data_IF_091808881152
#
_entry.id   IF_091808881152
#
_cell.length_a   1.000
_cell.length_b   1.000
_cell.length_c   1.000
_cell.angle_alpha   90.00
_cell.angle_beta   90.00
_cell.angle_gamma   90.00
#
_symmetry.space_group_name_H-M   'P 1'
#
loop_
_entity.id
_entity.type
_entity.pdbx_description
1 polymer ?
#
# COMPACT_ATOMS: atom_id res chain seq x y z
N UNK A 1 -50.98 -108.67 -34.74
CA UNK A 1 -49.98 -108.41 -33.73
C UNK A 1 -49.07 -107.57 -34.10
N UNK A 2 -48.96 -106.63 -33.03
CA UNK A 2 -48.40 -105.58 -32.74
C UNK A 2 -47.01 -105.38 -33.25
N UNK A 3 -46.51 -104.23 -34.12
CA UNK A 3 -45.96 -103.06 -34.15
C UNK A 3 -45.33 -102.67 -32.70
N UNK A 4 -43.97 -103.34 -32.55
CA UNK A 4 -42.93 -102.30 -31.67
C UNK A 4 -41.65 -101.35 -32.59
N UNK A 5 -42.02 -100.17 -32.60
CA UNK A 5 -40.66 -99.59 -33.57
C UNK A 5 -40.14 -98.82 -32.29
N UNK A 6 -38.96 -99.11 -31.80
CA UNK A 6 -38.47 -98.41 -31.06
C UNK A 6 -37.83 -96.70 -31.81
N UNK A 7 -37.74 -95.50 -30.97
CA UNK A 7 -37.46 -94.17 -31.39
C UNK A 7 -36.47 -93.91 -30.51
N UNK A 8 -35.73 -93.97 -31.63
CA UNK A 8 -34.04 -92.89 -31.50
C UNK A 8 -34.13 -91.64 -31.01
N UNK A 9 -33.43 -91.24 -29.83
CA UNK A 9 -34.02 -89.87 -29.67
C UNK A 9 -31.90 -89.14 -29.53
N UNK A 10 -31.77 -88.05 -30.60
CA UNK A 10 -30.28 -87.78 -30.91
C UNK A 10 -30.26 -86.66 -29.45
N UNK A 11 -28.75 -86.93 -28.75
CA UNK A 11 -28.07 -86.26 -27.76
C UNK A 11 -28.63 -84.75 -27.38
N UNK A 12 -28.74 -84.78 -25.84
CA UNK A 12 -28.34 -83.23 -25.13
C UNK A 12 -27.54 -82.67 -25.20
N UNK A 13 -26.25 -83.23 -25.58
CA UNK A 13 -25.03 -82.67 -25.05
C UNK A 13 -24.70 -81.63 -26.02
N UNK A 14 -24.93 -81.11 -27.50
CA UNK A 14 -24.98 -80.21 -27.77
C UNK A 14 -24.88 -78.51 -27.14
N UNK A 15 -26.44 -78.64 -26.66
CA UNK A 15 -26.70 -77.01 -26.29
C UNK A 15 -25.58 -77.02 -25.09
N UNK A 16 -25.52 -77.32 -24.38
CA UNK A 16 -24.92 -76.91 -22.96
C UNK A 16 -22.93 -76.29 -23.54
N UNK A 17 -22.57 -77.01 -24.59
CA UNK A 17 -21.37 -76.67 -24.96
C UNK A 17 -21.76 -74.97 -25.51
N UNK A 18 -22.36 -74.66 -26.85
CA UNK A 18 -22.80 -73.53 -27.20
C UNK A 18 -22.90 -72.50 -26.18
N UNK A 19 -23.32 -72.85 -24.79
CA UNK A 19 -24.03 -71.86 -24.04
C UNK A 19 -22.62 -71.74 -23.30
N UNK A 20 -21.67 -72.70 -22.82
CA UNK A 20 -20.63 -72.07 -22.65
C UNK A 20 -19.40 -71.37 -22.77
N UNK A 21 -19.09 -71.81 -24.29
CA UNK A 21 -18.82 -70.97 -25.51
C UNK A 21 -18.96 -69.32 -25.50
N UNK A 22 -20.46 -69.03 -25.15
CA UNK A 22 -20.85 -67.85 -25.86
C UNK A 22 -20.24 -67.01 -24.17
N UNK A 23 -20.51 -67.69 -23.09
CA UNK A 23 -19.97 -67.41 -22.02
C UNK A 23 -18.89 -67.23 -21.96
N UNK A 24 -17.70 -67.47 -22.42
CA UNK A 24 -16.52 -67.47 -22.74
C UNK A 24 -15.96 -66.29 -23.58
N UNK A 25 -17.46 -66.10 -24.81
CA UNK A 25 -16.75 -64.42 -25.49
C UNK A 25 -17.33 -63.64 -24.88
N UNK A 26 -18.38 -63.62 -23.96
CA UNK A 26 -18.61 -62.23 -23.33
C UNK A 26 -17.65 -61.74 -22.32
N UNK A 27 -17.70 -62.96 -21.41
CA UNK A 27 -16.10 -62.65 -20.06
C UNK A 27 -15.10 -62.21 -21.23
N UNK A 28 -14.66 -62.69 -22.23
CA UNK A 28 -13.32 -62.16 -23.05
C UNK A 28 -13.71 -60.41 -23.65
N UNK A 29 -14.79 -60.04 -24.01
CA UNK A 29 -15.31 -59.01 -24.23
C UNK A 29 -15.44 -58.03 -23.55
N UNK A 30 -15.93 -58.27 -21.98
CA UNK A 30 -16.03 -57.82 -20.75
C UNK A 30 -14.85 -57.48 -20.54
N UNK A 31 -14.19 -58.73 -20.24
CA UNK A 31 -12.36 -57.70 -19.94
C UNK A 31 -11.74 -57.36 -20.44
N UNK A 32 -11.94 -57.11 -21.71
CA UNK A 32 -11.41 -56.27 -22.72
C UNK A 32 -11.99 -54.41 -22.39
N UNK A 33 -12.88 -54.45 -22.25
CA UNK A 33 -13.90 -53.02 -22.23
C UNK A 33 -13.53 -52.56 -20.85
N UNK A 34 -13.29 -53.74 -19.57
CA UNK A 34 -13.02 -52.69 -18.43
C UNK A 34 -11.24 -52.62 -18.33
N UNK A 35 -10.58 -53.39 -19.00
CA UNK A 35 -9.33 -52.97 -19.34
C UNK A 35 -9.06 -51.42 -20.30
N UNK A 36 -10.12 -51.47 -20.89
CA UNK A 36 -9.80 -50.16 -21.82
C UNK A 36 -10.78 -48.56 -21.11
N UNK A 37 -11.42 -49.13 -20.57
CA UNK A 37 -12.06 -48.27 -19.55
C UNK A 37 -11.13 -47.75 -18.32
N UNK A 38 -10.67 -48.98 -17.75
CA UNK A 38 -9.59 -48.18 -17.13
C UNK A 38 -8.61 -47.26 -17.89
N UNK A 39 -8.31 -48.00 -19.10
CA UNK A 39 -7.18 -46.96 -19.29
C UNK A 39 -7.49 -46.06 -19.97
N UNK A 40 -8.94 -44.99 -20.41
CA UNK A 40 -9.01 -44.00 -20.38
C UNK A 40 -9.28 -43.32 -19.45
N UNK A 41 -10.04 -44.13 -18.29
CA UNK A 41 -10.06 -42.99 -17.14
C UNK A 41 -8.54 -42.43 -16.45
N UNK A 42 -7.42 -43.07 -16.98
CA UNK A 42 -6.37 -42.89 -15.98
C UNK A 42 -5.61 -42.16 -16.67
N UNK A 43 -6.17 -42.14 -18.08
CA UNK A 43 -5.56 -40.86 -19.30
C UNK A 43 -6.28 -39.67 -18.60
N UNK A 44 -7.26 -39.44 -18.58
CA UNK A 44 -8.11 -38.18 -18.63
C UNK A 44 -7.67 -37.72 -16.82
N UNK A 45 -7.33 -38.41 -16.34
CA UNK A 45 -7.13 -37.81 -14.90
C UNK A 45 -5.68 -37.87 -15.03
N UNK A 46 -4.80 -38.04 -15.77
CA UNK A 46 -2.79 -37.80 -16.04
C UNK A 46 -3.29 -36.18 -16.66
N UNK A 47 -4.35 -35.94 -17.72
CA UNK A 47 -4.46 -34.83 -18.62
C UNK A 47 -4.95 -33.79 -17.62
N UNK A 48 -5.94 -33.99 -16.93
CA UNK A 48 -6.75 -32.99 -15.98
C UNK A 48 -5.66 -32.55 -14.43
N UNK A 49 -4.52 -33.19 -14.31
CA UNK A 49 -3.79 -33.31 -13.16
C UNK A 49 -2.68 -32.57 -13.93
N UNK A 50 -2.37 -32.86 -14.96
CA UNK A 50 -0.96 -32.26 -15.40
C UNK A 50 -1.49 -30.80 -16.07
N UNK A 51 -2.58 -30.39 -16.51
CA UNK A 51 -3.47 -29.21 -17.00
C UNK A 51 -3.43 -28.13 -16.00
N UNK A 52 -3.74 -28.45 -14.67
CA UNK A 52 -3.75 -28.32 -13.29
C UNK A 52 -2.59 -27.83 -12.75
N UNK A 53 -1.68 -28.82 -12.70
CA UNK A 53 0.16 -28.23 -12.61
C UNK A 53 0.28 -27.37 -13.47
N UNK A 54 0.27 -27.46 -14.99
CA UNK A 54 0.58 -26.73 -15.95
C UNK A 54 0.01 -25.23 -15.68
N UNK A 55 -1.25 -25.04 -15.42
CA UNK A 55 -1.89 -23.77 -15.04
C UNK A 55 -0.79 -23.16 -13.57
N UNK A 56 -0.85 -23.72 -13.00
CA UNK A 56 -0.16 -23.62 -11.53
C UNK A 56 1.64 -23.05 -11.89
N UNK A 57 1.88 -24.32 -12.61
CA UNK A 57 3.48 -23.78 -12.87
C UNK A 57 3.61 -21.97 -13.94
N UNK A 58 2.70 -21.89 -14.41
CA UNK A 58 2.50 -21.17 -15.75
C UNK A 58 2.25 -19.47 -14.82
N UNK A 59 1.45 -20.10 -13.86
CA UNK A 59 1.17 -18.98 -13.11
C UNK A 59 2.10 -18.26 -12.11
N UNK A 60 2.90 -19.15 -11.46
CA UNK A 60 4.13 -19.05 -10.69
C UNK A 60 5.33 -18.82 -11.31
N UNK A 61 5.57 -19.49 -12.86
CA UNK A 61 6.34 -18.91 -13.83
C UNK A 61 6.65 -18.07 -14.38
N UNK A 62 5.46 -16.93 -14.51
CA UNK A 62 5.29 -15.59 -15.30
C UNK A 62 5.19 -14.83 -13.86
N UNK A 63 5.42 -14.99 -13.15
CA UNK A 63 5.50 -14.26 -12.04
C UNK A 63 6.82 -13.94 -11.45
N UNK A 64 7.75 -14.77 -11.80
CA UNK A 64 9.03 -14.63 -11.55
C UNK A 64 9.93 -14.16 -12.85
N UNK A 65 9.43 -14.16 -13.83
CA UNK A 65 10.21 -13.72 -15.40
C UNK A 65 10.19 -12.18 -15.17
N UNK A 66 9.04 -11.38 -14.32
CA UNK A 66 9.30 -10.08 -14.52
C UNK A 66 10.11 -8.91 -14.17
N UNK A 67 11.07 -7.97 -14.42
CA UNK A 67 11.88 -7.36 -13.83
C UNK A 67 11.15 -6.58 -13.03
N UNK A 68 11.35 -7.29 -11.60
CA UNK A 68 10.46 -6.02 -10.31
C UNK A 68 10.95 -4.50 -10.59
N UNK A 69 10.45 -3.59 -10.99
CA UNK A 69 10.27 -2.67 -11.12
C UNK A 69 10.28 -1.32 -9.95
N UNK A 70 11.23 -1.08 -9.97
CA UNK A 70 11.44 -0.38 -8.40
C UNK A 70 11.12 1.33 -8.84
N UNK A 71 10.50 2.25 -8.24
CA UNK A 71 9.90 3.66 -8.32
C UNK A 71 11.23 4.14 -8.77
N UNK A 72 10.83 5.47 -8.99
CA UNK A 72 12.09 6.51 -9.52
C UNK A 72 11.50 7.36 -8.26
N UNK A 73 12.28 8.18 -7.87
CA UNK A 73 12.10 9.79 -7.29
C UNK A 73 11.15 8.86 -5.80
N UNK A 74 11.91 7.97 -4.99
CA UNK A 74 11.03 7.26 -3.82
C UNK A 74 12.29 6.86 -2.78
N UNK A 75 13.10 7.82 -2.59
CA UNK A 75 14.60 7.49 -1.55
C UNK A 75 13.71 7.00 -0.39
N UNK A 76 13.96 5.91 0.20
CA UNK A 76 13.60 5.36 1.45
C UNK A 76 11.96 4.58 1.41
N UNK A 77 11.69 4.47 0.00
CA UNK A 77 10.08 4.31 0.13
C UNK A 77 9.29 4.86 -0.01
N UNK A 78 9.74 6.12 0.26
CA UNK A 78 8.72 7.37 0.48
C UNK A 78 8.69 9.10 -0.75
N UNK A 79 7.85 9.64 -0.93
CA UNK A 79 7.71 10.49 -2.27
C UNK A 79 7.65 11.99 -1.13
N UNK A 80 9.03 12.38 -1.17
CA UNK A 80 9.25 13.64 -1.00
C UNK A 80 8.53 14.49 -1.44
N UNK A 81 7.45 15.38 -0.64
CA UNK A 81 6.67 16.71 -0.97
C UNK A 81 7.30 17.72 -0.62
N UNK A 82 8.46 18.70 -1.22
CA UNK A 82 9.01 20.04 -0.86
C UNK A 82 8.43 20.84 -1.22
N UNK A 83 7.71 20.87 -2.19
CA UNK A 83 7.12 21.93 -3.24
C UNK A 83 5.76 21.66 -4.20
N UNK A 84 4.66 22.09 -3.72
CA UNK A 84 3.23 21.98 -3.96
C UNK A 84 2.98 23.20 -5.36
N UNK A 85 2.62 22.77 -6.57
CA UNK A 85 2.10 23.76 -7.56
C UNK A 85 0.81 23.97 -7.16
N UNK A 86 1.23 25.28 -7.11
CA UNK A 86 -0.22 26.00 -6.15
C UNK A 86 -1.29 26.62 -7.78
N UNK A 87 -2.30 25.20 -7.79
CA UNK A 87 -3.09 25.26 -8.18
C UNK A 87 -3.79 27.02 -8.18
N UNK A 88 -4.66 27.80 -8.60
CA UNK A 88 -5.15 28.80 -8.84
C UNK A 88 -6.82 28.63 -8.11
N UNK A 89 -6.84 28.20 -6.47
CA UNK A 89 -7.87 28.47 -6.23
C UNK A 89 -8.78 29.03 -6.27
N UNK A 90 -9.74 29.19 -6.85
CA UNK A 90 -11.04 30.63 -7.30
C UNK A 90 -11.75 30.98 -5.82
N UNK A 91 -11.26 30.98 -5.02
CA UNK A 91 -11.49 31.32 -3.98
C UNK A 91 -11.08 32.73 -3.50
N UNK A 92 -12.49 33.29 -3.91
CA UNK A 92 -12.68 34.82 -4.21
C UNK A 92 -11.82 35.58 -2.46
N UNK A 93 -11.22 36.84 -2.93
CA UNK A 93 -10.57 37.13 -1.54
C UNK A 93 -11.66 37.46 -0.91
N UNK A 94 -11.50 36.68 0.35
CA UNK A 94 -11.99 37.28 2.18
C UNK A 94 -11.41 38.54 1.64
N UNK A 95 -12.30 39.87 1.97
CA UNK A 95 -11.64 41.33 2.08
C UNK A 95 -11.00 41.66 3.25
N UNK A 96 -9.84 41.65 3.63
CA UNK A 96 -9.15 42.11 4.94
C UNK A 96 -9.62 43.24 5.34
N UNK A 97 -10.11 43.10 6.79
CA UNK A 97 -10.71 44.35 6.93
C UNK A 97 -9.76 45.68 6.91
N UNK A 98 -10.02 46.99 6.48
CA UNK A 98 -9.46 48.01 6.24
C UNK A 98 -9.74 49.05 7.89
N UNK A 99 -8.70 48.68 8.62
CA UNK A 99 -8.52 49.51 9.64
C UNK A 99 -8.33 50.74 9.36
N UNK A 100 -8.88 51.62 9.00
CA UNK A 100 -8.93 53.58 8.85
C UNK A 100 -7.99 54.13 10.01
N UNK A 101 -7.24 54.41 9.31
CA UNK A 101 -5.51 55.50 10.20
C UNK A 101 -6.26 56.45 11.20
N UNK A 102 -6.02 56.30 12.10
CA UNK A 102 -6.20 57.11 12.98
C UNK A 102 -5.58 57.80 13.79
N UNK A 103 -4.64 58.83 14.02
CA UNK A 103 -3.10 59.81 14.83
C UNK A 103 -3.84 59.59 16.23
N UNK A 104 -3.08 59.12 16.94
CA UNK A 104 -2.51 59.18 18.21
C UNK A 104 -1.26 58.72 18.65
N UNK A 105 -0.19 59.43 18.79
CA UNK A 105 1.29 58.82 19.20
C UNK A 105 0.96 58.49 20.82
N UNK A 106 1.94 57.31 20.61
CA UNK A 106 2.77 57.01 21.65
C UNK A 106 4.15 55.76 21.46
N UNK A 107 5.07 56.01 21.59
CA UNK A 107 6.44 55.11 21.24
C UNK A 107 6.32 54.09 21.68
N UNK A 108 5.52 52.54 20.39
CA UNK A 108 6.00 51.71 20.73
C UNK A 108 7.12 51.02 19.96
N UNK A 109 7.93 50.48 21.27
CA UNK A 109 9.24 49.72 20.91
C UNK A 109 8.81 48.58 19.75
N UNK A 110 9.82 48.57 19.35
CA UNK A 110 9.45 47.67 17.58
C UNK A 110 9.45 46.20 18.26
N UNK A 111 8.45 45.22 18.13
CA UNK A 111 8.31 44.03 18.33
C UNK A 111 9.37 43.85 17.50
N UNK A 112 10.29 42.06 17.83
CA UNK A 112 10.85 41.94 16.85
C UNK A 112 10.05 41.40 16.21
N UNK A 113 10.04 41.45 14.83
CA UNK A 113 9.60 40.71 13.65
C UNK A 113 10.06 39.41 13.40
N UNK A 114 9.96 38.12 13.67
CA UNK A 114 10.76 37.15 13.24
C UNK A 114 11.01 37.36 12.03
N UNK A 115 12.46 37.80 11.24
CA UNK A 115 12.78 37.30 10.38
C UNK A 115 13.23 35.88 10.05
N UNK A 116 12.83 35.41 8.93
CA UNK A 116 13.41 34.46 8.67
C UNK A 116 14.45 34.16 8.41
N UNK A 117 15.00 33.59 9.45
CA UNK A 117 16.15 33.39 9.83
C UNK A 117 16.42 32.20 8.51
N UNK A 118 17.80 33.03 7.51
CA UNK A 118 18.09 32.01 5.99
C UNK A 118 18.36 30.56 6.24
N UNK A 119 18.71 30.43 7.85
CA UNK A 119 19.55 28.97 8.24
C UNK A 119 18.86 28.33 9.03
N UNK A 120 17.97 28.23 9.39
CA UNK A 120 16.87 27.26 9.61
C UNK A 120 16.49 25.72 8.78
N UNK A 121 16.86 24.93 9.31
CA UNK A 121 16.64 24.09 8.62
C UNK A 121 15.16 23.38 8.66
N UNK A 122 14.31 23.05 7.45
CA UNK A 122 12.97 22.39 7.37
C UNK A 122 12.97 21.32 8.47
N UNK A 123 12.01 21.55 9.19
CA UNK A 123 11.71 20.10 9.84
C UNK A 123 10.90 18.88 8.92
N UNK A 124 12.12 17.88 9.15
CA UNK A 124 11.09 16.56 8.50
C UNK A 124 10.19 15.85 8.59
N UNK A 125 9.03 15.45 8.17
CA UNK A 125 7.87 14.89 8.67
C UNK A 125 7.39 14.04 7.62
N UNK A 126 7.29 12.33 8.33
CA UNK A 126 7.24 11.47 7.68
C UNK A 126 6.30 10.63 7.49
N UNK A 127 5.27 10.16 7.00
CA UNK A 127 3.73 9.85 7.02
C UNK A 127 3.89 8.51 6.37
N UNK A 128 3.80 7.14 7.45
CA UNK A 128 3.35 6.06 6.32
C UNK A 128 1.63 5.75 6.49
N UNK A 129 1.75 5.60 5.59
CA UNK A 129 0.00 5.20 5.09
C UNK A 129 -0.71 4.14 4.18
N UNK A 130 -1.50 3.88 4.72
CA UNK A 130 -2.56 2.72 4.41
C UNK A 130 -3.62 3.37 3.83
N UNK A 131 -3.92 3.35 2.25
CA UNK A 131 -4.90 4.00 1.81
C UNK A 131 -6.27 3.70 2.36
N UNK A 132 -6.48 2.40 3.31
CA UNK A 132 -7.46 1.88 3.18
C UNK A 132 -7.67 2.24 5.18
N UNK A 133 -6.80 2.57 5.47
CA UNK A 133 -6.94 3.28 7.13
C UNK A 133 -8.20 4.44 7.42
N UNK A 134 -8.47 3.99 8.30
CA UNK A 134 -9.33 5.04 8.64
C UNK A 134 -8.49 6.72 9.24
N UNK A 135 -7.77 6.09 9.90
CA UNK A 135 -6.71 7.11 11.16
C UNK A 135 -5.88 7.78 9.57
N UNK A 136 -5.78 6.93 8.85
CA UNK A 136 -4.54 8.03 7.65
C UNK A 136 -5.90 9.09 7.06
N UNK A 137 -6.86 8.56 6.76
CA UNK A 137 -8.04 9.50 6.17
C UNK A 137 -8.64 10.96 7.01
N UNK A 138 -8.69 10.04 8.44
CA UNK A 138 -8.92 11.55 9.53
C UNK A 138 -7.59 12.05 9.44
N UNK A 139 -6.70 12.01 9.58
CA UNK A 139 -5.49 12.50 9.57
C UNK A 139 -5.14 13.54 8.28
N UNK A 140 -5.53 13.57 7.30
CA UNK A 140 -5.14 13.85 6.20
C UNK A 140 -6.43 14.87 5.99
N UNK A 141 -7.41 14.51 6.27
CA UNK A 141 -9.31 15.74 6.45
C UNK A 141 -8.44 16.75 7.21
N UNK A 142 -8.36 16.81 8.40
CA UNK A 142 -7.64 17.72 9.18
C UNK A 142 -6.58 18.45 8.92
N UNK A 143 -5.05 17.59 7.87
CA UNK A 143 -4.03 18.31 8.27
C UNK A 143 -3.48 18.42 7.09
N UNK A 144 -3.97 18.28 6.03
CA UNK A 144 -3.52 17.91 4.47
C UNK A 144 -3.34 20.06 4.36
N UNK A 145 -4.47 20.88 4.47
CA UNK A 145 -4.16 22.31 3.67
C UNK A 145 -3.07 22.93 4.88
N UNK A 146 -2.83 22.72 6.54
CA UNK A 146 -1.94 23.03 7.21
C UNK A 146 -0.12 22.31 6.68
N UNK A 147 -0.71 21.11 6.70
CA UNK A 147 0.71 20.77 5.76
C UNK A 147 1.21 21.50 4.38
N UNK A 148 0.18 21.58 3.42
CA UNK A 148 0.54 22.15 2.57
C UNK A 148 1.10 23.91 2.80
N UNK A 149 0.50 24.35 3.48
CA UNK A 149 0.65 25.66 3.91
C UNK A 149 2.28 25.97 4.21
N UNK A 150 2.69 25.05 5.18
CA UNK A 150 3.97 25.01 5.59
C UNK A 150 5.23 24.37 4.85
N UNK A 151 4.75 23.45 3.86
CA UNK A 151 5.60 22.84 2.69
C UNK A 151 6.18 24.34 1.74
N UNK A 152 4.96 25.05 1.21
CA UNK A 152 4.80 25.98 0.69
C UNK A 152 5.51 27.29 1.37
N UNK A 153 6.07 27.43 2.18
CA UNK A 153 6.61 28.22 3.56
C UNK A 153 8.33 27.84 3.55
N UNK A 154 8.16 26.35 3.31
CA UNK A 154 9.88 26.10 3.19
C UNK A 154 9.73 25.59 5.12
N UNK A 155 8.82 25.34 5.72
CA UNK A 155 8.84 25.31 7.09
C UNK A 155 9.18 23.36 7.39
N UNK A 156 8.69 22.93 6.55
CA UNK A 156 8.48 21.63 6.80
C UNK A 156 9.37 20.96 5.31
N UNK A 157 9.01 19.47 5.48
CA UNK A 157 9.65 18.70 4.10
C UNK A 157 8.70 17.78 4.77
N UNK A 158 7.53 16.98 3.85
CA UNK A 158 7.24 15.76 3.84
C UNK A 158 7.01 14.67 2.91
N UNK A 159 7.37 13.32 3.55
CA UNK A 159 7.72 12.34 3.01
C UNK A 159 6.58 11.67 3.39
N UNK A 160 5.74 11.11 2.59
CA UNK A 160 4.82 9.95 2.65
C UNK A 160 5.31 8.72 2.47
N UNK A 161 5.37 7.94 2.66
CA UNK A 161 5.52 6.20 2.60
C UNK A 161 4.37 5.32 2.15
N UNK A 162 3.65 4.91 1.11
CA UNK A 162 2.42 4.44 1.05
C UNK A 162 2.97 3.03 1.31
N UNK A 163 2.27 2.12 2.36
CA UNK A 163 2.05 0.77 2.99
C UNK A 163 0.58 -0.20 2.66
N UNK A 164 0.75 -1.25 2.92
CA UNK A 164 -0.37 -1.92 2.77
C UNK A 164 -0.35 -3.13 3.84
N UNK A 165 -0.54 -2.56 5.30
CA UNK A 165 -1.00 -3.76 5.98
C UNK A 165 -2.20 -3.75 6.01
N UNK A 166 -3.33 -3.73 5.48
CA UNK A 166 -4.83 -3.71 5.13
C UNK A 166 -4.79 -4.77 3.75
N UNK A 167 -4.02 -4.89 3.37
CA UNK A 167 -4.08 -5.66 2.04
C UNK A 167 -5.10 -6.85 2.06
N UNK A 168 -5.52 -7.57 3.20
CA UNK A 168 -6.36 -8.52 3.41
C UNK A 168 -7.41 -7.90 3.64
N UNK A 169 -8.07 -6.97 4.28
CA UNK A 169 -9.35 -6.56 4.90
C UNK A 169 -10.27 -5.35 3.17
N UNK A 170 -9.80 -6.22 2.12
CA UNK A 170 -10.65 -5.76 1.29
C UNK A 170 -11.60 -6.98 0.29
N UNK A 171 -12.06 -7.70 0.60
CA UNK A 171 -12.46 -8.91 -0.04
C UNK A 171 -11.91 -9.67 -1.17
N UNK A 172 -9.89 -9.71 -0.58
CA UNK A 172 -9.36 -10.42 -1.42
C UNK A 172 -9.06 -9.91 -2.52
N UNK A 173 -9.57 -8.71 -2.85
CA UNK A 173 -8.81 -7.79 -4.28
C UNK A 173 -7.48 -7.12 -3.61
N UNK A 174 -6.93 -6.91 -2.48
CA UNK A 174 -5.88 -6.43 -2.01
C UNK A 174 -5.92 -4.65 -1.97
N UNK A 175 -6.88 -4.08 -1.96
CA UNK A 175 -7.02 -2.58 -2.34
C UNK A 175 -5.83 -2.36 -1.77
N UNK A 176 -5.37 -2.37 -0.55
CA UNK A 176 -4.41 -1.16 0.05
C UNK A 176 -2.97 -1.33 -0.85
N UNK A 177 -2.89 -2.68 -1.18
CA UNK A 177 -1.54 -3.12 -1.62
C UNK A 177 -1.80 -2.44 -3.31
N UNK A 178 -2.73 -2.55 -4.20
CA UNK A 178 -3.03 -2.09 -4.93
C UNK A 178 -2.85 -0.60 -5.07
N UNK A 179 -3.33 0.43 -4.23
CA UNK A 179 -3.71 1.52 -3.76
C UNK A 179 -2.00 2.39 -3.98
N UNK A 180 -1.22 1.61 -2.50
CA UNK A 180 0.45 1.79 -2.88
C UNK A 180 0.91 1.92 -4.09
N UNK A 181 0.79 0.93 -4.41
CA UNK A 181 1.63 0.44 -6.01
C UNK A 181 1.27 1.74 -6.89
N UNK A 182 -0.10 2.36 -6.81
CA UNK A 182 -0.71 3.24 -7.93
C UNK A 182 -0.29 4.41 -7.74
N UNK A 183 0.13 4.66 -6.37
CA UNK A 183 0.78 6.08 -5.83
C UNK A 183 1.95 6.46 -5.84
N UNK A 184 2.69 5.21 -6.11
CA UNK A 184 4.13 5.19 -6.68
C UNK A 184 4.46 5.22 -8.18
N UNK A 185 3.44 4.74 -9.10
CA UNK A 185 3.07 4.95 -10.82
C UNK A 185 2.74 6.51 -10.53
N UNK A 186 2.22 7.26 -9.95
CA UNK A 186 2.04 8.78 -9.74
C UNK A 186 3.38 9.42 -9.57
N UNK A 187 3.67 9.44 -8.32
CA UNK A 187 5.05 10.09 -8.14
C UNK A 187 6.31 9.40 -9.08
N UNK A 188 6.36 7.92 -9.65
CA UNK A 188 7.58 8.06 -10.73
C UNK A 188 7.12 8.89 -12.07
N UNK A 189 5.91 8.91 -12.70
CA UNK A 189 5.51 9.16 -13.85
C UNK A 189 4.75 10.84 -13.99
N UNK A 190 4.61 11.30 -12.76
CA UNK A 190 3.50 12.73 -12.35
C UNK A 190 3.76 13.32 -11.19
N UNK A 191 5.29 13.45 -10.73
CA UNK A 191 5.29 13.83 -8.92
C UNK A 191 4.86 15.04 -8.68
N UNK A 192 4.40 15.98 -9.58
CA UNK A 192 3.58 17.11 -9.29
C UNK A 192 2.12 16.69 -8.86
N UNK A 193 1.69 16.17 -9.24
CA UNK A 193 0.53 15.67 -8.69
C UNK A 193 0.33 14.19 -7.68
N UNK A 194 1.49 13.59 -6.97
CA UNK A 194 1.06 12.87 -6.43
C UNK A 194 0.91 13.67 -4.73
N UNK A 195 0.84 14.65 -4.68
CA UNK A 195 0.08 15.18 -3.61
C UNK A 195 -1.55 15.18 -3.16
N UNK A 196 -1.68 15.75 -4.77
CA UNK A 196 -3.24 15.53 -4.91
C UNK A 196 -3.65 14.62 -5.14
N UNK A 197 -2.92 13.29 -5.58
CA UNK A 197 -3.47 11.81 -6.02
C UNK A 197 -3.35 11.20 -4.40
N UNK A 198 -2.34 11.47 -3.30
CA UNK A 198 -2.72 10.90 -2.38
C UNK A 198 -3.90 11.98 -1.17
N UNK A 199 -4.02 13.07 -1.26
CA UNK A 199 -5.20 13.33 -0.99
C UNK A 199 -6.95 12.88 -1.47
N UNK A 200 -6.80 12.53 -2.56
CA UNK A 200 -7.52 11.65 -3.17
C UNK A 200 -7.88 10.48 -2.46
N UNK A 201 -6.45 9.41 -2.71
CA UNK A 201 -6.83 8.48 -2.16
C UNK A 201 -7.32 7.85 -0.33
N UNK A 202 -7.18 9.21 0.13
CA UNK A 202 -7.48 9.17 1.40
C UNK A 202 -8.93 9.69 1.59
N UNK A 203 -9.15 10.83 0.77
CA UNK A 203 -10.44 11.37 1.49
C UNK A 203 -11.80 11.13 0.72
N UNK A 204 -11.46 10.52 -0.50
CA UNK A 204 -12.38 9.38 -1.19
C UNK A 204 -12.33 7.70 -1.12
N UNK A 205 -12.14 7.41 0.28
CA UNK A 205 -11.65 6.21 0.67
C UNK A 205 -12.97 5.28 0.35
N UNK A 206 -12.85 3.57 -0.31
CA UNK A 206 -13.59 3.03 -0.05
C UNK A 206 -13.78 2.92 1.02
N UNK A 207 -15.48 1.87 1.12
CA UNK A 207 -15.94 1.02 2.21
C UNK A 207 -14.14 -0.29 2.77
N UNK A 208 -14.33 -0.07 3.81
CA UNK A 208 -14.18 -1.03 4.46
C UNK A 208 -14.72 -2.34 4.16
N UNK A 209 -13.71 -3.65 4.46
CA UNK A 209 -14.11 -5.46 3.89
C UNK A 209 -14.84 -4.69 2.46
N UNK A 210 -14.97 -3.76 1.54
CA UNK A 210 -15.66 -3.88 0.45
C UNK A 210 -14.64 -4.40 -0.66
N UNK A 211 -14.43 -3.96 -2.20
CA UNK A 211 -13.67 -4.50 -3.08
C UNK A 211 -13.07 -4.12 -3.07
N UNK A 212 -12.82 -2.44 -2.74
CA UNK A 212 -12.34 -1.18 -2.79
C UNK A 212 -12.11 -0.88 -4.42
N UNK A 213 -11.47 0.54 -4.87
CA UNK A 213 -11.44 0.26 -6.14
C UNK A 213 -10.77 -0.35 -7.41
N UNK A 214 -11.00 -0.69 -8.42
CA UNK A 214 -10.80 -1.42 -9.34
C UNK A 214 -9.19 -0.53 -9.69
N UNK A 215 -8.48 -0.98 -10.71
CA UNK A 215 -7.18 -0.39 -11.36
C UNK A 215 -7.39 0.21 -12.18
N UNK A 216 -8.56 0.31 -13.12
CA UNK A 216 -9.02 1.53 -13.21
C UNK A 216 -9.65 2.58 -13.11
N UNK A 217 -10.27 2.06 -11.81
CA UNK A 217 -10.95 3.12 -11.11
C UNK A 217 -9.40 4.25 -10.39
N UNK A 218 -8.84 3.77 -9.65
CA UNK A 218 -7.47 4.12 -9.45
C UNK A 218 -6.31 4.75 -10.76
N UNK A 219 -6.58 4.44 -11.67
CA UNK A 219 -5.58 5.28 -13.00
C UNK A 219 -6.92 6.71 -13.29
N UNK A 220 -8.04 6.08 -13.14
CA UNK A 220 -9.55 6.98 -13.34
C UNK A 220 -9.58 8.57 -12.32
N UNK A 221 -8.82 8.26 -11.30
CA UNK A 221 -8.84 9.24 -10.29
C UNK A 221 -7.48 9.93 -10.49
N UNK A 222 -6.18 9.18 -11.12
CA UNK A 222 -5.23 10.17 -11.46
C UNK A 222 -5.05 11.00 -12.30
N UNK A 223 -6.34 10.53 -13.51
CA UNK A 223 -6.30 11.58 -14.32
C UNK A 223 -7.47 12.49 -14.09
N UNK A 224 -8.46 12.11 -13.09
CA UNK A 224 -8.96 13.41 -12.69
C UNK A 224 -8.11 14.20 -11.75
N UNK A 225 -6.81 14.33 -11.30
CA UNK A 225 -6.27 14.54 -10.81
C UNK A 225 -4.96 15.92 -11.47
N UNK A 226 -5.26 15.56 -12.84
CA UNK A 226 -4.82 15.90 -13.81
C UNK A 226 -2.75 15.79 -13.55
N UNK A 227 -2.70 14.13 -13.81
CA UNK A 227 -1.25 13.94 -14.13
C UNK A 227 -0.83 14.43 -15.37
N UNK A 228 0.38 14.85 -15.55
CA UNK A 228 0.69 15.32 -16.55
C UNK A 228 0.86 14.10 -18.18
N UNK A 229 1.56 13.00 -17.57
CA UNK A 229 1.19 12.19 -18.50
C UNK A 229 0.29 10.77 -18.42
N UNK A 230 -1.40 11.26 -18.43
CA UNK A 230 -1.80 10.36 -18.11
C UNK A 230 -2.07 9.29 -18.64
N UNK A 231 -1.60 8.54 -19.78
CA UNK A 231 -1.33 7.33 -20.80
C UNK A 231 -0.76 6.51 -20.15
N UNK A 232 0.70 7.38 -19.27
CA UNK A 232 2.07 5.93 -19.04
C UNK A 232 1.11 5.79 -17.46
N UNK A 233 0.38 7.17 -16.56
CA UNK A 233 0.22 6.67 -15.45
C UNK A 233 -0.67 5.81 -15.25
N UNK A 234 -1.62 5.80 -16.57
CA UNK A 234 -2.65 4.81 -16.14
C UNK A 234 -2.38 3.35 -17.00
N UNK A 235 -1.33 3.66 -17.50
CA UNK A 235 -1.15 1.84 -18.05
C UNK A 235 0.35 0.90 -16.59
N UNK A 236 1.30 2.68 -16.04
CA UNK A 236 1.72 1.41 -14.94
C UNK A 236 0.46 1.19 -13.84
N UNK A 237 -0.35 1.62 -13.42
CA UNK A 237 -1.70 1.41 -12.68
C UNK A 237 -2.10 0.17 -12.91
N UNK A 238 -2.93 0.56 -13.70
CA UNK A 238 -3.63 -1.08 -14.48
C UNK A 238 -2.65 -2.52 -15.15
N UNK A 239 -1.42 -2.08 -15.38
CA UNK A 239 -0.22 -2.76 -15.54
C UNK A 239 0.24 -3.33 -14.14
N UNK A 240 -0.37 -2.92 -12.74
CA UNK A 240 0.16 -3.07 -11.66
C UNK A 240 1.77 -3.29 -11.49
N UNK A 241 2.34 -2.36 -12.02
CA UNK A 241 3.63 -2.39 -11.99
C UNK A 241 4.74 -2.58 -11.02
N UNK A 242 4.47 -1.89 -9.62
CA UNK A 242 4.43 -1.15 -8.86
C UNK A 242 4.40 -2.36 -7.43
N UNK A 243 3.51 -3.20 -7.39
CA UNK A 243 2.92 -4.07 -6.92
C UNK A 243 3.91 -4.99 -5.76
N UNK A 244 4.88 -5.36 -6.66
CA UNK A 244 5.82 -6.00 -5.66
C UNK A 244 6.83 -4.99 -5.07
N UNK A 245 7.14 -3.82 -5.18
CA UNK A 245 7.81 -2.81 -4.36
C UNK A 245 6.78 -2.50 -3.84
N UNK A 246 5.62 -2.20 -3.78
CA UNK A 246 4.67 -1.93 -2.39
C UNK A 246 4.38 -3.24 -1.78
N UNK A 247 5.09 -4.05 -1.77
CA UNK A 247 4.83 -5.15 -0.69
C UNK A 247 6.35 -5.64 -0.42
N UNK A 248 7.14 -4.94 -1.01
CA UNK A 248 8.92 -5.12 -0.58
C UNK A 248 9.00 -3.68 0.48
N UNK A 249 8.45 -2.73 0.31
CA UNK A 249 8.64 -1.37 0.85
C UNK A 249 7.74 -1.48 2.04
N UNK A 250 6.79 -2.16 2.31
CA UNK A 250 5.85 -2.60 3.29
C UNK A 250 6.68 -3.26 4.73
N UNK A 251 7.04 -4.23 4.10
CA UNK A 251 7.89 -4.85 5.12
C UNK A 251 9.04 -4.68 5.18
N UNK A 252 10.01 -3.49 4.71
CA UNK A 252 11.11 -2.94 5.19
C UNK A 252 10.94 -2.23 6.49
N UNK A 253 9.19 -1.36 6.01
CA UNK A 253 8.59 -0.75 7.02
C UNK A 253 8.50 -1.38 8.51
N UNK A 254 8.13 -2.53 8.44
CA UNK A 254 7.92 -3.57 9.44
C UNK A 254 9.20 -3.95 10.36
N UNK A 255 9.98 -4.19 9.49
CA UNK A 255 11.29 -4.75 9.71
C UNK A 255 12.49 -3.63 10.33
N UNK A 256 12.24 -2.53 9.94
CA UNK A 256 13.02 -1.26 10.24
C UNK A 256 14.73 -1.49 10.04
N UNK A 257 15.18 -0.66 10.72
CA UNK A 257 14.75 0.74 11.17
C UNK A 257 14.18 1.69 10.29
N UNK A 258 13.04 2.65 10.69
CA UNK A 258 12.36 3.85 10.01
C UNK A 258 13.17 4.79 9.50
N UNK A 259 13.37 5.67 8.11
CA UNK A 259 14.21 6.81 7.83
C UNK A 259 14.18 7.47 9.33
N UNK A 260 15.15 8.40 9.27
CA UNK A 260 15.13 9.08 10.51
C UNK A 260 15.11 9.11 11.86
N UNK A 261 14.61 7.68 12.28
CA UNK A 261 14.61 7.17 13.61
C UNK A 261 15.51 5.94 14.22
N UNK A 262 15.74 6.55 15.74
CA UNK A 262 16.40 5.49 16.80
C UNK A 262 15.76 4.28 16.49
N UNK A 263 15.31 3.40 15.27
CA UNK A 263 14.73 2.31 15.37
C UNK A 263 13.72 2.25 15.59
N UNK A 264 12.50 3.09 15.76
CA UNK A 264 11.34 2.70 15.37
C UNK A 264 10.94 1.91 14.17
N UNK A 265 9.85 1.46 14.15
CA UNK A 265 9.15 0.15 13.34
C UNK A 265 8.12 0.29 12.44
N UNK A 266 7.57 0.12 11.70
CA UNK A 266 5.94 0.70 11.82
C UNK A 266 5.13 -0.31 12.73
N UNK A 267 3.99 0.19 13.30
CA UNK A 267 3.58 -0.81 14.10
C UNK A 267 1.77 -0.54 13.85
N UNK A 268 1.37 0.77 12.91
CA UNK A 268 0.04 0.43 12.78
C UNK A 268 -0.21 1.13 11.55
N UNK A 269 -1.08 0.98 10.72
CA UNK A 269 -1.60 1.47 9.36
C UNK A 269 -1.70 3.54 9.20
N UNK A 270 -1.41 3.95 10.01
CA UNK A 270 -1.60 5.70 10.22
C UNK A 270 -0.11 5.84 11.13
N UNK A 271 1.23 5.85 10.96
CA UNK A 271 2.61 6.60 11.70
C UNK A 271 2.62 7.79 10.95
N UNK A 272 2.87 8.96 11.82
CA UNK A 272 3.31 9.91 11.41
C UNK A 272 4.46 10.09 12.66
N UNK A 273 5.49 10.50 12.35
CA UNK A 273 6.80 11.25 12.62
C UNK A 273 7.41 12.57 12.03
N UNK A 274 7.52 12.68 13.63
CA UNK A 274 8.30 14.23 13.41
C UNK A 274 9.57 14.23 13.70
N UNK A 275 10.67 15.00 12.92
CA UNK A 275 11.77 14.94 12.94
C UNK A 275 12.42 13.05 14.19
N UNK A 276 11.80 12.80 13.21
CA UNK A 276 12.37 10.95 13.60
C UNK A 276 11.48 10.43 15.39
N UNK A 277 10.48 11.20 15.64
CA UNK A 277 9.48 11.21 17.07
C UNK A 277 8.13 10.71 16.57
N UNK A 278 7.67 9.92 16.90
CA UNK A 278 6.23 9.38 16.75
C UNK A 278 5.14 10.52 17.48
N UNK A 279 4.11 10.79 16.41
CA UNK A 279 2.87 11.28 17.02
C UNK A 279 2.14 10.56 17.29
N UNK A 280 1.25 10.67 18.47
CA UNK A 280 0.58 10.00 19.00
C UNK A 280 -0.91 10.50 19.40
N UNK A 281 -0.97 11.94 19.15
CA UNK A 281 -2.12 12.35 19.68
C UNK A 281 -3.23 12.31 18.98
N UNK A 282 -4.24 13.25 19.05
CA UNK A 282 -5.53 13.06 18.52
C UNK A 282 -5.13 13.58 16.44
N UNK A 283 -5.44 12.73 15.62
CA UNK A 283 -5.60 13.02 14.07
C UNK A 283 -6.29 13.88 13.89
N UNK A 284 -7.16 14.38 14.05
CA UNK A 284 -8.84 15.09 14.31
C UNK A 284 -8.16 16.29 14.55
N UNK A 285 -7.39 16.47 15.07
CA UNK A 285 -6.60 17.91 15.84
C UNK A 285 -5.40 18.73 15.54
N UNK A 286 -5.96 19.69 14.72
CA UNK A 286 -4.81 20.03 13.60
C UNK A 286 -3.72 21.33 14.78
N UNK A 287 -4.78 21.52 15.64
CA UNK A 287 -3.89 22.35 16.57
C UNK A 287 -2.65 21.61 17.63
N UNK A 288 -3.40 20.68 17.93
CA UNK A 288 -2.54 20.13 18.77
C UNK A 288 -1.47 19.04 18.10
N UNK A 289 -1.64 18.62 16.94
CA UNK A 289 -0.56 18.47 15.64
C UNK A 289 0.42 19.33 15.44
N UNK A 290 0.31 21.05 14.85
CA UNK A 290 1.01 22.05 15.19
C UNK A 290 1.43 21.83 16.34
N UNK A 291 1.30 22.30 17.56
CA UNK A 291 1.91 22.33 18.75
C UNK A 291 3.32 21.24 19.00
N UNK A 292 3.03 20.14 18.47
CA UNK A 292 3.52 18.70 18.33
C UNK A 292 4.84 19.19 17.69
N UNK A 293 5.00 19.68 16.08
CA UNK A 293 5.68 19.97 15.39
C UNK A 293 6.31 21.20 15.75
N UNK A 294 5.73 21.99 16.36
CA UNK A 294 6.72 23.20 17.10
C UNK A 294 7.76 23.23 17.41
N UNK A 295 7.33 21.78 18.40
CA UNK A 295 8.01 21.48 19.82
C UNK A 295 9.35 20.51 19.85
N UNK A 296 8.97 20.04 18.32
CA UNK A 296 10.09 19.19 17.84
C UNK A 296 10.54 20.41 16.97
N UNK A 297 10.47 20.82 16.22
CA UNK A 297 11.27 22.07 15.47
C UNK A 297 12.09 23.05 16.11
N UNK A 298 11.59 23.20 17.51
CA UNK A 298 12.33 23.94 18.89
C UNK A 298 13.05 23.40 19.45
N UNK A 299 13.24 21.92 19.40
CA UNK A 299 14.16 21.27 20.42
C UNK A 299 15.75 20.92 19.25
N UNK A 300 15.18 20.80 17.85
CA UNK A 300 15.64 20.49 16.30
C UNK A 300 16.67 21.82 17.10
N UNK A 301 16.01 23.22 16.51
CA UNK A 301 16.79 24.32 16.95
C UNK A 301 17.53 24.82 17.51
N UNK A 302 17.25 24.79 19.13
CA UNK A 302 18.07 24.83 19.99
C UNK A 302 19.05 23.68 20.72
N UNK A 303 18.76 22.27 19.97
CA UNK A 303 19.69 21.37 20.58
C UNK A 303 18.77 20.72 22.02
N UNK A 304 19.10 19.21 21.46
CA UNK A 304 18.37 18.99 23.26
C UNK A 304 19.41 19.87 24.16
N UNK A 305 19.36 20.56 25.29
CA UNK A 305 19.86 21.59 26.41
C UNK A 305 20.33 20.02 27.36
N UNK A 306 21.06 19.52 27.16
CA UNK A 306 21.83 18.31 28.07
C UNK A 306 22.35 19.51 29.11
N UNK A 307 21.84 19.74 30.20
CA UNK A 307 22.43 20.97 31.32
C UNK A 307 23.91 20.42 31.43
N UNK A 308 24.68 21.50 31.34
CA UNK A 308 26.13 21.73 31.62
C UNK A 308 26.03 21.16 33.27
N UNK A 309 27.26 20.44 33.78
CA UNK A 309 27.34 19.98 34.93
C UNK A 309 27.66 21.47 35.63
N UNK A 310 26.84 21.67 36.57
CA UNK A 310 27.19 22.69 37.29
C UNK A 310 28.95 22.93 37.83
N UNK A 311 29.21 24.08 37.74
CA UNK A 311 31.09 23.48 37.90
C UNK A 311 30.88 23.72 39.66
N UNK A 312 31.55 22.58 39.97
CA UNK A 312 32.02 22.28 41.85
C UNK A 312 32.48 23.80 41.80
N UNK A 313 32.18 24.18 42.65
CA UNK A 313 32.96 25.48 43.32
C UNK A 313 34.42 24.60 44.12
N UNK A 314 35.40 25.37 43.82
CA UNK A 314 36.71 25.04 43.97
C UNK A 314 36.79 25.59 45.36
N UNK A 315 37.39 25.20 46.64
CA UNK A 315 37.25 25.58 48.00
C UNK A 315 38.62 26.35 47.68
N UNK A 316 38.15 27.69 47.55
CA UNK A 316 39.13 29.00 48.42
C UNK A 316 39.97 28.66 49.33
N UNK A 317 40.95 28.92 49.00
CA UNK A 317 42.29 28.18 50.53
C UNK A 317 42.08 29.84 51.01
N UNK A 318 41.79 29.16 52.66
CA UNK A 318 42.26 30.54 54.10
C UNK A 318 43.49 30.33 53.76
N UNK A 319 43.88 31.94 53.96
CA UNK A 319 45.17 32.49 53.90
C UNK A 319 44.82 32.96 55.38
N UNK A 320 45.49 31.83 56.30
CA UNK A 320 45.44 32.44 58.30
C UNK A 320 46.35 33.52 57.98
N UNK A 321 46.11 34.24 59.17
CA UNK A 321 46.58 35.87 59.66
C UNK A 321 47.92 35.72 60.57
#
# INVERSE_FOLDING_TARGET
MSSDETPNVPAARNSREAVREKAQLVHAQQSRARLMRRLIIGLVAIVAVGSIGAAVAYAVSSSISKPQLTPSGMPGDGVTVSQIAATPSGGAPSPAPTESATEAGEAATPSPSPSATADAKATEIHIYVDYLSAGAAEFERANARQLAGWISEGAVTVTYHPVALLTASSNGTKYSLRAAAAAACVATYAPDSFYDYNHELLTDQPEADSDGRSDAQLADLAVAVGVSDAKKVRACIEGQDFVSWAKDATARALEGPLPGTDGLKLNNEALILVGGKSYVGALDDPAEFSQFVLTIASDEYFGSTKPTPTPVPTPSATTAP
#
